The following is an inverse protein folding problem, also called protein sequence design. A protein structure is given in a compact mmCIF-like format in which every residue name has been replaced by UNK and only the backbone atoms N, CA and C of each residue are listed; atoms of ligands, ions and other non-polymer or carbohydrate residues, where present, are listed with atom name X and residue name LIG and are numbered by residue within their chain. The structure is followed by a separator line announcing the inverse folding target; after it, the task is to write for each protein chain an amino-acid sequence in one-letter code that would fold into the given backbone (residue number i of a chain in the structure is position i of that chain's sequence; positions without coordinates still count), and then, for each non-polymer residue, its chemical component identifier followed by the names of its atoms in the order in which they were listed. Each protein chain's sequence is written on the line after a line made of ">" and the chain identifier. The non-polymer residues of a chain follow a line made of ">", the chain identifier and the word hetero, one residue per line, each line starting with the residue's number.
data_IF_186983428240
#
_entry.id   IF_186983428240
#
_cell.length_a   1.000
_cell.length_b   1.000
_cell.length_c   1.000
_cell.angle_alpha   90.00
_cell.angle_beta   90.00
_cell.angle_gamma   90.00
#
_symmetry.space_group_name_H-M   'P 1'
#
loop_
_entity.id
_entity.type
_entity.pdbx_description
1 polymer ?
#
# COMPACT_ATOMS: atom_id res chain seq x y z
N UNK A 1 19.03 9.81 24.03
CA UNK A 1 18.74 8.30 23.78
C UNK A 1 18.33 9.26 21.91
N UNK A 2 19.23 9.17 20.70
CA UNK A 2 18.84 9.41 20.09
C UNK A 2 18.36 8.64 18.55
N UNK A 3 17.32 9.12 18.01
CA UNK A 3 16.20 8.27 16.99
C UNK A 3 16.88 8.39 15.87
N UNK A 4 16.98 7.32 14.88
CA UNK A 4 17.83 7.19 13.28
C UNK A 4 16.40 6.97 12.47
N UNK A 5 16.79 8.27 11.18
CA UNK A 5 15.69 8.40 10.64
C UNK A 5 16.27 9.23 9.20
N UNK A 6 15.63 8.82 8.51
CA UNK A 6 15.31 9.31 7.01
C UNK A 6 14.83 10.15 6.75
N UNK A 7 15.87 11.40 6.06
CA UNK A 7 16.05 13.09 5.61
C UNK A 7 15.01 12.73 4.15
N UNK A 8 14.33 14.27 4.13
CA UNK A 8 13.17 14.18 3.15
C UNK A 8 13.62 15.56 2.42
N UNK A 9 13.18 15.87 1.07
CA UNK A 9 13.66 17.52 0.20
C UNK A 9 13.01 18.12 1.13
N UNK A 10 11.68 17.63 1.73
CA UNK A 10 10.68 18.69 2.16
C UNK A 10 10.95 18.76 3.66
N UNK A 11 12.48 18.29 3.96
CA UNK A 11 12.24 18.72 5.36
C UNK A 11 12.07 17.60 6.64
N UNK A 12 10.90 16.81 5.83
CA UNK A 12 10.36 15.96 7.38
C UNK A 12 11.02 14.68 7.20
N UNK A 13 11.17 14.16 8.19
CA UNK A 13 12.01 13.11 8.38
C UNK A 13 11.00 11.47 9.12
N UNK A 14 11.45 10.35 8.34
CA UNK A 14 10.80 8.89 8.27
C UNK A 14 11.21 7.80 9.02
N UNK A 15 10.78 7.19 9.53
CA UNK A 15 11.57 6.09 10.10
C UNK A 15 11.86 4.67 8.86
N UNK A 16 11.35 4.98 7.90
CA UNK A 16 10.85 3.65 6.53
C UNK A 16 11.55 4.46 5.66
N UNK A 17 12.53 3.75 4.38
CA UNK A 17 12.96 4.22 3.48
C UNK A 17 12.65 3.05 2.71
N UNK A 18 11.88 3.00 2.50
CA UNK A 18 11.10 1.56 0.96
C UNK A 18 10.66 2.60 0.00
N UNK A 19 10.78 1.99 -1.39
CA UNK A 19 10.43 2.17 -2.41
C UNK A 19 9.11 1.36 -2.71
N UNK A 20 7.86 1.73 -3.07
CA UNK A 20 6.63 1.58 -3.17
C UNK A 20 6.26 1.29 -4.53
N UNK A 21 5.47 -0.09 -4.75
CA UNK A 21 5.27 -0.10 -5.80
C UNK A 21 4.09 -0.81 -5.84
N UNK A 22 3.15 0.68 -6.79
CA UNK A 22 1.60 0.31 -6.11
C UNK A 22 1.06 0.42 -7.85
N UNK A 23 0.16 -1.09 -7.52
CA UNK A 23 -0.57 -1.33 -8.96
C UNK A 23 -1.75 -0.50 -8.94
N UNK A 24 -2.42 -0.28 -10.21
CA UNK A 24 -3.28 0.67 -10.38
C UNK A 24 -4.21 -0.19 -10.07
N UNK A 25 -4.42 -0.95 -10.36
CA UNK A 25 -6.12 -2.66 -9.92
C UNK A 25 -5.58 -3.69 -9.09
N UNK A 26 -6.53 -4.38 -9.42
CA UNK A 26 -6.43 -5.60 -8.19
C UNK A 26 -5.57 -6.43 -9.19
N UNK A 27 -5.86 -6.44 -10.78
CA UNK A 27 -5.46 -7.28 -11.25
C UNK A 27 -4.15 -7.64 -11.86
N UNK A 28 -3.25 -6.47 -11.36
CA UNK A 28 -2.14 -5.87 -11.26
C UNK A 28 -1.19 -6.63 -10.02
N UNK A 29 -1.58 -7.53 -9.59
CA UNK A 29 -1.43 -7.30 -8.00
C UNK A 29 0.13 -8.44 -8.17
N UNK A 30 -0.01 -9.28 -9.00
CA UNK A 30 1.04 -10.66 -9.10
C UNK A 30 2.23 -9.41 -9.83
N UNK A 31 1.71 -8.96 -10.90
CA UNK A 31 3.05 -7.86 -11.13
C UNK A 31 3.71 -7.27 -10.23
N UNK A 32 3.04 -6.59 -9.58
CA UNK A 32 3.57 -5.92 -8.73
C UNK A 32 4.29 -5.96 -7.25
N UNK A 33 3.90 -7.50 -7.03
CA UNK A 33 4.70 -8.16 -5.75
C UNK A 33 5.75 -8.63 -6.64
N UNK A 34 6.06 -9.16 -7.95
CA UNK A 34 7.19 -9.97 -8.38
C UNK A 34 8.14 -8.71 -8.89
N UNK A 35 7.76 -7.27 -9.27
CA UNK A 35 8.62 -6.15 -9.27
C UNK A 35 9.26 -5.96 -7.78
N UNK A 36 8.48 -5.95 -6.81
CA UNK A 36 8.97 -5.44 -5.87
C UNK A 36 9.77 -6.77 -4.79
N UNK A 37 9.67 -7.62 -5.38
CA UNK A 37 10.73 -8.73 -5.01
C UNK A 37 12.03 -8.92 -6.01
N UNK A 38 11.90 -8.19 -6.62
CA UNK A 38 13.19 -8.27 -7.57
C UNK A 38 13.63 -6.75 -7.20
N UNK A 39 13.39 -6.00 -6.58
CA UNK A 39 14.04 -4.68 -6.24
C UNK A 39 13.97 -4.81 -4.42
N UNK A 40 15.59 -4.78 -4.01
CA UNK A 40 15.79 -4.78 -3.12
C UNK A 40 15.16 -3.13 -2.29
N UNK A 41 14.64 -3.65 -0.88
CA UNK A 41 14.43 -2.78 -0.61
C UNK A 41 13.01 -1.62 -0.75
N UNK A 42 12.35 -2.50 -2.00
CA UNK A 42 11.07 -2.40 -2.80
C UNK A 42 9.86 -3.00 -1.84
N UNK A 43 8.72 -2.41 -1.80
CA UNK A 43 7.91 -3.32 -1.31
C UNK A 43 6.62 -3.16 -2.23
N UNK A 44 5.60 -3.68 -1.93
CA UNK A 44 3.99 -3.80 -2.73
C UNK A 44 3.41 -3.30 -1.80
N UNK A 45 2.66 -2.36 -2.25
CA UNK A 45 1.01 -1.92 -1.57
C UNK A 45 0.22 -2.78 -2.10
N UNK A 46 -0.90 -3.62 -1.70
CA UNK A 46 -1.41 -4.48 -2.46
C UNK A 46 -3.16 -3.96 -1.42
N UNK A 47 -4.04 -3.85 -2.50
CA UNK A 47 -5.47 -3.72 -2.37
C UNK A 47 -6.23 -4.83 -3.57
N UNK A 48 -7.39 -5.80 -2.88
CA UNK A 48 -8.00 -6.81 -3.70
C UNK A 48 -8.71 -6.26 -5.00
N UNK A 49 -9.30 -5.30 -4.99
CA UNK A 49 -10.33 -4.33 -5.69
C UNK A 49 -9.71 -4.24 -7.15
N UNK A 50 -10.78 -4.48 -7.96
CA UNK A 50 -10.78 -4.58 -9.62
C UNK A 50 -10.92 -2.45 -9.96
N UNK A 51 -10.44 -2.53 -10.98
CA UNK A 51 -10.41 -1.46 -12.04
C UNK A 51 -12.37 -1.23 -12.08
N UNK A 52 -13.40 -2.10 -11.79
CA UNK A 52 -14.52 -1.93 -11.61
C UNK A 52 -15.38 -2.09 -10.36
N UNK A 53 -14.20 -2.08 -9.30
CA UNK A 53 -14.87 -1.98 -7.68
C UNK A 53 -14.95 -0.31 -8.15
N UNK A 54 -16.12 0.47 -7.92
CA UNK A 54 -16.59 1.59 -7.95
C UNK A 54 -17.47 2.37 -6.92
N UNK A 55 -17.35 2.95 -6.62
CA UNK A 55 -17.54 4.17 -5.19
C UNK A 55 -18.97 3.33 -4.57
N UNK A 56 -19.81 2.95 -5.45
CA UNK A 56 -20.98 2.28 -5.07
C UNK A 56 -20.93 0.85 -4.84
N UNK A 57 -19.88 0.49 -4.83
CA UNK A 57 -19.51 -0.92 -5.14
C UNK A 57 -18.99 -1.25 -3.63
N UNK A 58 -18.49 -0.36 -2.88
CA UNK A 58 -17.74 -0.26 -1.30
C UNK A 58 -18.83 -0.35 -0.50
N UNK A 59 -20.59 0.41 -0.67
CA UNK A 59 -21.68 0.40 -0.12
C UNK A 59 -22.24 -1.00 0.12
N UNK A 60 -22.16 -1.63 -0.72
CA UNK A 60 -22.68 -3.13 -1.33
C UNK A 60 -21.83 -4.31 -0.76
N UNK A 61 -20.47 -4.00 -0.84
CA UNK A 61 -19.59 -4.91 -0.54
C UNK A 61 -18.91 -5.13 1.20
N UNK A 62 -19.23 -3.50 1.09
CA UNK A 62 -18.28 -3.27 2.26
C UNK A 62 -19.20 -3.39 3.88
N UNK A 63 -19.96 -4.42 3.82
CA UNK A 63 -20.48 -5.57 4.81
C UNK A 63 -19.80 -6.62 5.05
N UNK A 64 -18.66 -6.71 4.49
CA UNK A 64 -17.69 -8.32 4.66
C UNK A 64 -16.57 -7.05 4.89
N UNK A 65 -16.11 -7.80 6.44
CA UNK A 65 -14.91 -7.78 7.22
C UNK A 65 -13.78 -8.30 6.60
N UNK A 66 -13.30 -7.95 4.94
CA UNK A 66 -12.12 -8.06 4.31
C UNK A 66 -11.22 -7.18 5.74
N UNK A 67 -11.09 -8.49 6.66
CA UNK A 67 -9.82 -7.98 7.79
C UNK A 67 -8.24 -7.60 7.44
N UNK A 68 -8.34 -6.51 6.95
CA UNK A 68 -7.05 -5.91 6.87
C UNK A 68 -6.36 -5.92 8.37
N UNK A 69 -5.53 -6.56 8.80
CA UNK A 69 -4.68 -6.18 10.04
C UNK A 69 -4.26 -4.64 10.03
N UNK A 70 -4.37 -3.88 9.46
CA UNK A 70 -4.03 -2.87 9.64
C UNK A 70 -5.14 -1.32 10.90
N UNK A 71 -5.22 -2.02 11.82
CA UNK A 71 -5.32 -0.89 12.96
C UNK A 71 -5.07 0.64 12.42
N UNK A 72 -5.94 1.32 11.40
CA UNK A 72 -5.51 2.47 12.16
C UNK A 72 -5.33 4.03 10.98
N UNK A 73 -5.46 2.91 9.67
CA UNK A 73 -5.77 3.89 8.31
C UNK A 73 -6.81 4.19 7.87
N UNK A 74 -8.16 4.64 8.37
CA UNK A 74 -9.13 5.42 7.84
C UNK A 74 -8.36 6.69 6.84
N UNK A 75 -9.32 6.44 5.31
CA UNK A 75 -8.76 7.67 4.58
C UNK A 75 -9.16 9.07 5.10
#
# INVERSE_FOLDING_TARGET
>A
MELLGHSRQDGRMGFRNHVLVVPLTGCQMEIARRIAAAVPGATCFSHPHGCDFQGGDAEVLGHWEIAIPIRGVTY
#
